data_IF_381742751323
#
_entry.id   IF_381742751323
#
_cell.length_a   1.000
_cell.length_b   1.000
_cell.length_c   1.000
_cell.angle_alpha   90.00
_cell.angle_beta   90.00
_cell.angle_gamma   90.00
#
_symmetry.space_group_name_H-M   'P 1'
#
loop_
_entity.id
_entity.type
_entity.pdbx_description
1 polymer ?
#
# COMPACT_ATOMS: atom_id res chain seq x y z
N UNK A 1 8.17 27.33 -4.02
CA UNK A 1 6.80 26.84 -3.11
C UNK A 1 7.47 26.12 -2.10
N UNK A 2 7.34 26.77 -0.84
CA UNK A 2 7.80 25.78 0.17
C UNK A 2 6.85 24.62 0.37
N UNK A 3 7.16 23.02 0.67
CA UNK A 3 6.80 21.84 0.62
C UNK A 3 5.41 22.06 1.81
N UNK A 4 3.89 21.55 1.61
CA UNK A 4 3.14 21.51 2.97
C UNK A 4 3.58 20.00 3.65
N UNK A 5 4.11 19.22 3.39
CA UNK A 5 4.35 18.09 3.95
C UNK A 5 6.41 18.38 4.11
N UNK A 6 6.42 17.57 5.46
CA UNK A 6 7.68 17.36 6.32
C UNK A 6 7.56 15.56 6.03
N UNK A 7 9.20 15.26 5.96
CA UNK A 7 8.43 13.77 5.43
C UNK A 7 9.50 12.87 7.19
N UNK A 8 9.53 13.93 7.93
CA UNK A 8 9.07 14.09 9.59
C UNK A 8 8.56 13.07 10.30
N UNK A 9 9.10 11.89 11.22
CA UNK A 9 7.57 11.33 11.62
C UNK A 9 8.16 11.75 13.05
N UNK A 10 6.49 11.86 13.46
CA UNK A 10 6.58 12.20 15.10
C UNK A 10 6.79 10.90 15.87
N UNK A 11 7.95 11.79 17.25
CA UNK A 11 8.43 10.81 17.79
C UNK A 11 7.70 9.91 18.38
N UNK A 12 8.11 8.65 18.81
CA UNK A 12 6.84 7.01 19.02
C UNK A 12 6.90 7.07 20.26
N UNK A 13 7.71 7.57 20.99
CA UNK A 13 8.37 7.60 22.82
C UNK A 13 6.78 8.24 23.36
N UNK A 14 6.26 9.09 22.59
CA UNK A 14 5.59 10.20 23.81
C UNK A 14 4.57 8.87 24.46
N UNK A 15 4.35 9.16 25.40
CA UNK A 15 3.54 8.58 26.34
C UNK A 15 2.22 7.96 26.36
N UNK A 16 1.77 6.91 26.16
CA UNK A 16 1.04 6.11 25.89
C UNK A 16 -0.54 6.64 26.41
N UNK A 17 -1.19 8.26 26.46
CA UNK A 17 -2.27 8.44 27.05
C UNK A 17 -2.92 9.08 26.19
N UNK A 18 -2.21 9.50 24.85
CA UNK A 18 -3.09 10.58 23.55
C UNK A 18 -4.27 9.50 23.24
N UNK A 19 -5.31 9.63 23.36
CA UNK A 19 -6.98 9.29 22.73
C UNK A 19 -6.07 9.66 21.34
N UNK A 20 -7.23 8.37 21.03
CA UNK A 20 -7.27 8.14 19.25
C UNK A 20 -9.05 8.04 18.75
N UNK A 21 -8.67 8.86 17.56
CA UNK A 21 -10.66 8.62 17.26
C UNK A 21 -10.36 8.22 16.00
N UNK A 22 -11.60 7.48 15.30
CA UNK A 22 -11.77 7.98 13.95
C UNK A 22 -13.00 8.84 13.89
N UNK A 23 -13.16 9.36 12.13
CA UNK A 23 -14.00 10.48 12.05
C UNK A 23 -14.67 9.96 10.67
N UNK A 24 -15.50 9.90 10.38
CA UNK A 24 -16.57 9.87 8.73
C UNK A 24 -16.75 11.15 8.37
N UNK A 25 -17.37 11.19 7.07
CA UNK A 25 -17.77 12.28 6.41
C UNK A 25 -19.09 11.76 6.28
N UNK A 26 -20.22 12.07 7.04
CA UNK A 26 -21.29 11.43 6.93
C UNK A 26 -22.29 12.93 7.30
N UNK A 27 -23.13 13.08 6.39
CA UNK A 27 -24.27 14.49 6.01
C UNK A 27 -25.51 13.75 6.21
N UNK A 28 -26.13 13.46 7.65
CA UNK A 28 -27.75 13.21 7.94
C UNK A 28 -28.87 13.92 7.17
N UNK A 29 -29.18 13.52 6.97
CA UNK A 29 -30.93 14.23 5.93
C UNK A 29 -32.24 13.40 6.64
N UNK A 30 -32.96 14.46 7.25
CA UNK A 30 -34.52 14.22 7.29
C UNK A 30 -34.96 14.01 6.54
N UNK A 31 -35.77 13.54 5.82
CA UNK A 31 -37.41 13.45 4.93
C UNK A 31 -38.40 13.81 5.72
N UNK A 32 -39.25 14.14 4.59
CA UNK A 32 -40.50 14.86 5.37
C UNK A 32 -41.35 14.23 5.96
N UNK A 33 -41.26 12.50 5.86
CA UNK A 33 -42.00 11.65 6.35
C UNK A 33 -41.01 11.33 7.61
N UNK A 34 -39.71 11.81 8.19
CA UNK A 34 -39.16 11.39 9.42
C UNK A 34 -38.17 10.35 9.34
N UNK A 35 -38.04 9.43 8.24
CA UNK A 35 -36.94 8.84 7.74
C UNK A 35 -35.23 9.65 7.63
N UNK A 36 -34.59 9.02 8.10
CA UNK A 36 -33.08 9.31 8.31
C UNK A 36 -32.31 8.84 7.10
N UNK A 37 -31.80 9.41 6.22
CA UNK A 37 -30.64 9.21 5.29
C UNK A 37 -28.86 9.71 5.54
N UNK A 38 -28.17 8.73 5.51
CA UNK A 38 -26.75 9.19 5.83
C UNK A 38 -25.72 8.97 4.79
N UNK A 39 -26.06 10.22 4.24
CA UNK A 39 -24.83 9.71 3.00
C UNK A 39 -23.62 9.88 3.48
N UNK A 40 -23.04 9.10 3.19
CA UNK A 40 -21.35 8.98 3.06
C UNK A 40 -20.83 10.11 1.95
N UNK A 41 -19.99 11.33 2.23
CA UNK A 41 -18.90 11.89 1.28
C UNK A 41 -18.28 11.20 0.38
N UNK A 42 -17.50 10.06 1.13
CA UNK A 42 -16.43 9.19 0.95
C UNK A 42 -16.13 8.15 1.39
N UNK A 43 -15.38 7.15 1.20
CA UNK A 43 -14.75 5.93 1.70
C UNK A 43 -14.07 6.04 2.78
N UNK A 44 -13.18 7.08 2.42
CA UNK A 44 -12.55 6.97 3.83
C UNK A 44 -12.39 7.61 4.89
N UNK A 45 -11.69 6.60 5.68
CA UNK A 45 -11.71 7.28 7.41
C UNK A 45 -10.40 8.06 7.37
N UNK A 46 -11.25 8.94 8.34
CA UNK A 46 -9.91 10.14 8.78
C UNK A 46 -9.91 9.58 10.37
N UNK A 47 -8.40 9.43 10.52
CA UNK A 47 -7.68 9.58 11.25
C UNK A 47 -7.47 10.81 12.72
N UNK A 48 -7.75 10.88 14.10
CA UNK A 48 -7.48 11.80 15.09
C UNK A 48 -6.70 11.54 16.31
N UNK A 49 -5.85 12.15 16.51
CA UNK A 49 -4.99 11.46 17.78
C UNK A 49 -4.91 13.35 18.64
N UNK A 50 -4.46 13.00 20.11
CA UNK A 50 -4.52 13.88 20.89
C UNK A 50 -3.70 13.55 21.80
N UNK A 51 -2.36 14.52 21.39
CA UNK A 51 -1.26 14.65 22.18
C UNK A 51 -1.27 15.20 23.67
N UNK A 52 -1.11 14.50 24.96
CA UNK A 52 -1.07 15.19 26.19
C UNK A 52 0.55 15.10 26.85
N UNK A 53 0.58 16.55 26.93
CA UNK A 53 1.72 16.43 27.32
C UNK A 53 1.94 16.93 28.74
N UNK A 54 0.94 16.35 29.46
CA UNK A 54 1.39 16.46 31.38
C UNK A 54 2.23 14.90 31.45
N UNK A 55 1.88 13.57 30.98
CA UNK A 55 2.59 12.98 31.16
C UNK A 55 4.28 12.57 30.06
N UNK A 56 4.20 13.64 29.51
CA UNK A 56 5.74 13.29 28.64
C UNK A 56 6.53 13.87 29.59
N UNK A 57 8.10 13.44 29.21
CA UNK A 57 9.38 13.73 29.58
C UNK A 57 9.77 15.48 28.75
N UNK A 58 10.45 15.99 29.57
CA UNK A 58 10.86 17.26 28.88
C UNK A 58 11.74 16.89 27.29
N UNK A 59 12.19 16.09 27.15
CA UNK A 59 12.91 15.75 25.95
C UNK A 59 12.27 15.66 24.93
N UNK A 60 10.55 14.66 25.21
CA UNK A 60 9.91 14.43 23.63
C UNK A 60 9.21 15.63 23.88
N UNK A 61 9.21 16.68 25.42
CA UNK A 61 8.10 17.99 24.48
C UNK A 61 8.72 18.97 23.77
N UNK A 62 10.29 18.81 23.66
CA UNK A 62 11.03 19.67 22.85
C UNK A 62 10.99 19.26 21.87
N UNK A 63 10.89 17.88 21.32
CA UNK A 63 10.99 17.33 19.74
C UNK A 63 9.31 17.57 19.49
N UNK A 64 8.75 17.38 20.41
CA UNK A 64 7.19 17.95 19.76
C UNK A 64 6.81 19.38 19.39
N UNK A 65 7.93 20.62 20.11
CA UNK A 65 7.96 22.37 20.02
C UNK A 65 8.85 22.43 18.46
N UNK A 66 9.75 21.65 18.76
CA UNK A 66 10.39 21.85 17.36
C UNK A 66 9.63 21.52 16.19
N UNK A 67 9.17 20.09 16.35
CA UNK A 67 8.07 19.71 14.98
C UNK A 67 7.24 20.78 15.00
N UNK A 68 6.28 21.13 15.47
CA UNK A 68 5.41 22.23 15.57
C UNK A 68 6.27 23.48 15.01
N UNK A 69 7.02 23.69 15.22
CA UNK A 69 7.50 25.40 14.95
C UNK A 69 8.43 25.00 13.29
N UNK A 70 8.88 23.58 12.93
CA UNK A 70 9.36 23.63 11.62
C UNK A 70 7.75 23.01 10.79
N UNK A 71 6.87 22.86 11.02
CA UNK A 71 5.31 22.59 10.44
C UNK A 71 5.05 23.61 10.65
N UNK A 72 5.24 25.22 10.86
CA UNK A 72 4.61 26.00 10.91
C UNK A 72 3.38 26.01 11.50
N UNK A 73 2.91 25.23 12.75
CA UNK A 73 1.66 25.26 13.47
C UNK A 73 0.95 24.25 12.38
N UNK A 74 -0.72 24.20 12.28
CA UNK A 74 -1.48 23.84 11.37
C UNK A 74 -1.04 24.01 9.67
N UNK A 75 0.21 24.58 9.41
CA UNK A 75 0.56 24.72 7.96
C UNK A 75 0.75 23.38 7.36
N UNK A 76 1.84 22.64 7.88
CA UNK A 76 2.36 21.47 6.87
C UNK A 76 2.39 19.86 7.85
N UNK A 77 1.92 19.50 6.78
CA UNK A 77 1.60 18.07 7.79
C UNK A 77 3.16 17.16 7.99
N UNK A 78 3.03 16.13 8.65
CA UNK A 78 4.48 15.17 8.94
C UNK A 78 3.46 13.54 9.39
N UNK A 79 4.44 12.61 9.27
CA UNK A 79 3.92 11.03 9.24
C UNK A 79 3.86 11.12 10.73
N UNK A 80 2.93 9.94 11.23
CA UNK A 80 2.07 9.68 12.03
C UNK A 80 2.19 8.01 12.46
N UNK A 81 2.54 7.33 13.29
CA UNK A 81 2.33 6.34 13.63
C UNK A 81 1.23 5.99 14.14
N UNK A 82 0.30 5.17 13.78
CA UNK A 82 -1.06 5.13 14.67
C UNK A 82 -0.71 3.54 15.39
N UNK A 83 -0.82 3.97 16.59
CA UNK A 83 -0.21 2.52 17.41
C UNK A 83 -1.37 1.46 17.61
N UNK A 84 -2.77 1.47 17.01
CA UNK A 84 -3.60 0.16 16.78
C UNK A 84 -4.14 0.21 15.44
N UNK A 85 -3.23 0.96 14.24
CA UNK A 85 -3.72 0.17 12.81
C UNK A 85 -2.01 1.36 11.95
N UNK A 86 -0.64 0.37 12.08
CA UNK A 86 0.11 0.82 11.64
C UNK A 86 0.69 -0.15 10.53
N UNK A 87 -0.02 -1.45 10.13
CA UNK A 87 0.32 -2.28 9.35
C UNK A 87 -1.41 -2.81 8.50
N UNK A 88 -0.76 -3.28 7.14
CA UNK A 88 -1.71 -3.74 6.71
C UNK A 88 -2.09 -5.18 6.95
N UNK A 89 -1.17 -6.13 7.98
CA UNK A 89 -1.64 -7.16 8.63
C UNK A 89 -1.99 -7.10 10.11
N UNK A 90 -3.22 -7.49 9.93
CA UNK A 90 -3.87 -7.30 11.13
C UNK A 90 -3.70 -6.21 12.12
N UNK A 91 -3.30 -5.11 11.37
CA UNK A 91 -3.33 -4.13 11.94
C UNK A 91 -2.04 -3.59 12.24
N UNK A 92 -1.24 -4.53 13.10
CA UNK A 92 0.24 -4.86 13.76
C UNK A 92 1.04 -5.54 13.76
N UNK A 93 0.75 -6.51 12.30
CA UNK A 93 1.30 -7.69 12.31
C UNK A 93 2.52 -7.84 11.11
N UNK A 94 3.74 -8.15 11.35
CA UNK A 94 4.51 -8.22 10.09
C UNK A 94 4.23 -8.05 8.18
N UNK A 95 4.06 -6.71 7.63
CA UNK A 95 3.10 -7.45 6.79
C UNK A 95 3.56 -8.12 5.35
N UNK A 96 2.35 -8.93 5.05
CA UNK A 96 2.51 -9.57 3.37
C UNK A 96 2.51 -9.28 2.57
N UNK A 97 2.40 -9.80 1.47
CA UNK A 97 2.09 -9.79 0.02
C UNK A 97 0.99 -9.66 -0.41
N UNK A 98 0.42 -10.33 0.26
CA UNK A 98 -1.29 -10.47 0.21
C UNK A 98 -1.95 -10.09 0.90
N UNK A 99 -1.30 -8.96 1.92
CA UNK A 99 -2.59 -8.61 2.78
C UNK A 99 -3.93 -7.97 2.47
N UNK A 100 -3.67 -7.03 1.48
CA UNK A 100 -4.50 -6.17 0.90
C UNK A 100 -4.94 -5.71 -0.57
N UNK A 101 -6.00 -6.03 -1.42
CA UNK A 101 -5.86 -5.81 -2.88
C UNK A 101 -5.58 -4.29 -2.94
N UNK A 102 -4.51 -4.05 -3.82
CA UNK A 102 -4.60 -2.99 -4.44
C UNK A 102 -5.73 -2.17 -6.05
N UNK A 103 -5.80 -0.90 -6.14
CA UNK A 103 -6.62 -0.44 -7.08
C UNK A 103 -5.90 0.48 -7.55
N UNK A 104 -5.91 0.35 -9.46
CA UNK A 104 -5.37 0.77 -10.41
C UNK A 104 -5.90 2.61 -10.05
N UNK A 105 -4.32 3.20 -10.32
CA UNK A 105 -4.80 4.74 -10.01
C UNK A 105 -5.37 5.28 -10.84
N UNK A 106 -5.28 4.78 -12.37
CA UNK A 106 -6.20 5.19 -13.52
C UNK A 106 -6.67 3.94 -13.64
N UNK A 107 -8.26 3.58 -13.66
CA UNK A 107 -8.61 1.80 -14.25
C UNK A 107 -8.58 1.99 -15.84
N UNK A 108 -8.48 2.79 -16.54
CA UNK A 108 -8.08 2.51 -18.24
C UNK A 108 -6.55 2.42 -18.23
N UNK A 109 -5.61 2.52 -17.61
CA UNK A 109 -4.47 2.18 -17.44
C UNK A 109 -3.30 1.18 -16.85
N UNK A 110 -3.18 -0.05 -17.13
CA UNK A 110 -2.64 -0.86 -16.55
C UNK A 110 -1.31 -0.56 -15.38
N UNK A 111 -0.74 -1.08 -14.23
CA UNK A 111 0.50 -0.93 -14.38
C UNK A 111 0.59 -0.12 -13.07
N UNK A 112 -0.18 0.76 -12.96
CA UNK A 112 0.13 1.70 -11.30
C UNK A 112 -0.78 1.40 -10.37
N UNK A 113 -0.62 0.87 -9.38
CA UNK A 113 -1.45 0.98 -8.28
C UNK A 113 -1.28 2.09 -7.20
N UNK A 114 -2.29 1.91 -6.19
CA UNK A 114 -2.36 2.55 -5.00
C UNK A 114 -2.04 1.77 -3.59
N UNK A 115 -1.96 1.61 -2.80
CA UNK A 115 -1.68 0.94 -1.41
C UNK A 115 -3.06 1.20 -1.01
N UNK A 116 -3.48 0.53 -0.59
CA UNK A 116 -4.70 0.16 0.97
C UNK A 116 -4.70 -0.33 1.74
N UNK A 117 -5.76 0.51 2.12
CA UNK A 117 -6.65 -0.47 3.69
C UNK A 117 -7.34 -0.58 3.98
N UNK A 118 -8.17 -1.78 3.53
CA UNK A 118 -9.75 -2.11 3.88
C UNK A 118 -9.61 -2.50 5.45
N UNK A 119 -10.91 -1.97 5.37
CA UNK A 119 -11.60 -2.18 7.02
C UNK A 119 -13.03 -3.45 6.86
N UNK A 120 -13.05 -4.24 6.52
CA UNK A 120 -13.80 -5.19 5.92
C UNK A 120 -13.85 -5.60 4.86
N UNK A 121 -14.77 -5.98 4.04
CA UNK A 121 -14.97 -6.45 2.85
C UNK A 121 -14.46 -6.10 1.72
N UNK A 122 -13.41 -5.89 0.86
CA UNK A 122 -13.06 -5.06 -0.18
C UNK A 122 -13.78 -5.22 -1.57
N UNK A 123 -14.49 -6.27 -1.22
CA UNK A 123 -15.47 -6.10 -2.80
C UNK A 123 -16.55 -5.80 -2.63
N UNK A 124 -17.09 -5.23 -1.25
CA UNK A 124 -18.04 -4.41 -0.95
C UNK A 124 -17.83 -2.82 -1.24
N UNK A 125 -18.49 -1.89 -2.37
CA UNK A 125 -18.25 -0.85 -2.99
C UNK A 125 -17.88 -0.04 -1.66
N UNK A 126 -18.98 0.14 -0.72
CA UNK A 126 -18.99 0.99 0.63
C UNK A 126 -18.05 0.91 1.53
N UNK A 127 -16.99 -0.20 1.31
CA UNK A 127 -16.23 -0.54 2.59
C UNK A 127 -15.49 0.89 2.59
N UNK A 128 -15.39 1.22 4.30
CA UNK A 128 -14.72 1.60 4.24
C UNK A 128 -12.86 1.66 4.37
N UNK A 129 -12.10 2.37 4.07
CA UNK A 129 -10.92 2.35 3.13
C UNK A 129 -10.19 3.05 4.06
N UNK A 130 -8.87 3.40 3.62
CA UNK A 130 -7.29 4.05 3.82
C UNK A 130 -6.87 4.13 2.12
N UNK A 131 -5.99 4.99 1.55
CA UNK A 131 -5.31 5.08 0.98
C UNK A 131 -3.86 5.31 1.60
N UNK A 132 -3.39 4.43 1.17
CA UNK A 132 -1.73 4.32 2.51
C UNK A 132 -1.15 5.20 1.33
N UNK A 133 -0.37 6.49 1.70
CA UNK A 133 0.51 7.30 1.11
C UNK A 133 1.48 7.59 1.68
N UNK A 134 1.94 6.61 2.73
CA UNK A 134 2.97 7.44 4.10
C UNK A 134 3.62 5.62 3.99
N UNK A 135 4.11 4.56 3.12
CA UNK A 135 4.33 3.47 3.53
C UNK A 135 5.61 3.58 4.05
N UNK A 136 6.03 3.06 5.18
CA UNK A 136 7.37 2.89 5.69
C UNK A 136 8.37 1.84 4.93
N UNK A 137 9.33 2.55 4.11
CA UNK A 137 10.06 2.32 3.37
C UNK A 137 11.43 0.81 3.93
N UNK A 138 11.27 0.22 2.66
CA UNK A 138 11.62 -1.32 3.09
C UNK A 138 10.43 -2.50 3.35
N UNK A 139 9.36 -2.05 3.75
CA UNK A 139 8.53 -2.95 4.19
C UNK A 139 7.48 -3.61 3.46
N UNK A 140 7.75 -2.95 2.07
CA UNK A 140 6.41 -3.09 1.16
C UNK A 140 6.72 -4.18 0.66
N UNK A 141 5.44 -5.01 0.28
CA UNK A 141 5.45 -6.32 -0.18
C UNK A 141 4.45 -6.17 -1.51
N UNK A 142 4.62 -6.81 -2.54
CA UNK A 142 3.56 -7.03 -3.79
C UNK A 142 3.47 -8.68 -3.86
N UNK A 143 1.95 -8.83 -4.05
CA UNK A 143 1.44 -10.36 -4.45
C UNK A 143 0.79 -9.76 -6.20
N UNK A 144 0.87 -10.75 -6.95
CA UNK A 144 0.22 -11.09 -8.15
C UNK A 144 -0.23 -12.59 -8.65
N UNK A 145 -1.52 -12.47 -8.65
CA UNK A 145 -2.39 -13.90 -8.54
C UNK A 145 -1.90 -14.88 -7.41
N UNK A 146 -1.75 -14.33 -6.17
CA UNK A 146 -1.71 -15.50 -5.23
C UNK A 146 -0.01 -15.55 -5.09
N UNK A 147 0.58 -15.25 -6.02
CA UNK A 147 2.36 -15.45 -5.64
C UNK A 147 3.30 -13.88 -5.11
N UNK A 148 4.07 -13.93 -4.51
CA UNK A 148 4.90 -12.86 -4.18
C UNK A 148 5.54 -12.42 -5.42
N UNK A 149 5.13 -11.19 -5.80
CA UNK A 149 5.51 -10.73 -6.91
C UNK A 149 7.10 -9.74 -7.05
N UNK A 150 8.12 -10.66 -7.66
CA UNK A 150 9.64 -9.98 -7.26
C UNK A 150 9.91 -8.27 -7.42
N UNK A 151 10.91 -8.22 -6.36
CA UNK A 151 10.69 -6.50 -6.53
C UNK A 151 11.61 -6.02 -7.32
N UNK A 152 12.27 -6.85 -8.43
CA UNK A 152 12.65 -5.93 -9.62
C UNK A 152 11.68 -5.76 -10.87
N UNK A 153 10.33 -5.59 -10.22
CA UNK A 153 9.36 -6.24 -11.15
C UNK A 153 8.59 -4.55 -10.88
N UNK A 154 8.20 -3.98 -10.02
CA UNK A 154 8.18 -2.87 -9.22
C UNK A 154 8.67 -2.49 -8.30
N UNK A 155 8.48 -1.00 -8.48
CA UNK A 155 9.05 0.39 -7.64
C UNK A 155 7.70 0.93 -7.16
N UNK A 156 8.34 1.31 -5.57
CA UNK A 156 7.07 2.15 -4.68
C UNK A 156 7.61 3.37 -4.43
N UNK A 157 7.00 4.40 -4.52
CA UNK A 157 7.21 5.71 -4.08
C UNK A 157 6.51 5.84 -2.33
N UNK A 158 7.24 6.17 -1.41
CA UNK A 158 7.31 6.39 0.00
C UNK A 158 6.58 7.50 0.13
N UNK A 159 6.30 8.24 -1.02
CA UNK A 159 5.48 9.39 -0.56
C UNK A 159 4.23 9.71 -0.77
N UNK A 160 4.02 9.09 -1.99
CA UNK A 160 2.59 9.24 -1.99
C UNK A 160 1.72 7.59 -2.09
N UNK A 161 2.45 6.27 -2.01
CA UNK A 161 2.38 5.08 -1.65
C UNK A 161 2.13 4.31 -3.16
N UNK A 162 2.61 4.72 -4.06
CA UNK A 162 2.04 4.42 -5.55
C UNK A 162 3.14 2.98 -5.84
N UNK A 163 2.87 2.34 -6.19
CA UNK A 163 3.39 0.90 -6.81
C UNK A 163 3.27 1.28 -8.29
N UNK A 164 4.65 1.01 -8.97
CA UNK A 164 4.56 1.17 -10.47
C UNK A 164 4.99 0.15 -10.72
N UNK A 165 4.57 -1.14 -11.63
CA UNK A 165 5.49 -2.04 -11.91
C UNK A 165 5.74 -2.19 -12.99
N UNK A 166 7.20 -2.46 -13.62
CA UNK A 166 8.14 -2.59 -14.87
C UNK A 166 7.29 -2.54 -16.02
N UNK A 167 7.82 -2.17 -17.45
CA UNK A 167 7.40 -2.49 -18.48
C UNK A 167 6.97 -4.01 -18.53
N UNK A 168 6.06 -4.15 -19.36
CA UNK A 168 5.72 -5.62 -19.55
C UNK A 168 6.47 -5.90 -20.85
N UNK A 169 7.45 -6.98 -20.11
CA UNK A 169 7.76 -7.81 -21.44
C UNK A 169 7.41 -8.74 -21.61
N UNK A 170 6.90 -8.98 -23.26
CA UNK A 170 6.21 -9.61 -23.89
C UNK A 170 6.92 -11.17 -24.85
N UNK A 171 6.78 -12.28 -24.92
CA UNK A 171 7.10 -13.17 -25.72
C UNK A 171 6.25 -13.90 -26.05
N UNK A 172 6.25 -14.28 -27.31
CA UNK A 172 5.35 -15.10 -28.53
C UNK A 172 6.17 -16.32 -27.95
N UNK A 173 5.54 -17.91 -27.57
CA UNK A 173 5.74 -18.96 -27.74
C UNK A 173 5.89 -19.84 -28.69
N UNK A 174 6.87 -20.13 -28.77
CA UNK A 174 7.33 -21.25 -30.05
C UNK A 174 7.59 -22.68 -29.60
N UNK A 175 7.67 -23.33 -28.60
CA UNK A 175 7.78 -24.65 -28.10
C UNK A 175 7.65 -24.81 -26.88
N UNK A 176 7.33 -25.70 -26.02
CA UNK A 176 7.21 -26.00 -24.80
C UNK A 176 7.22 -27.26 -24.37
N UNK A 177 8.37 -27.46 -23.65
CA UNK A 177 8.82 -28.64 -23.06
C UNK A 177 8.77 -29.41 -21.52
N UNK A 178 7.77 -30.36 -21.85
CA UNK A 178 7.50 -30.81 -20.33
C UNK A 178 8.32 -31.33 -19.15
N UNK A 179 8.12 -31.18 -17.79
CA UNK A 179 9.43 -31.92 -16.96
C UNK A 179 8.73 -31.18 -15.72
N UNK A 180 9.13 -31.17 -14.91
CA UNK A 180 9.23 -31.21 -12.97
C UNK A 180 9.39 -29.50 -12.96
N UNK A 181 10.01 -28.73 -13.68
CA UNK A 181 10.53 -27.52 -14.24
C UNK A 181 9.96 -27.37 -16.13
N UNK A 182 9.11 -26.30 -16.14
CA UNK A 182 8.64 -26.02 -17.28
C UNK A 182 9.64 -25.71 -18.40
N UNK A 183 10.02 -26.11 -19.60
CA UNK A 183 10.85 -25.22 -20.56
C UNK A 183 10.25 -24.40 -21.32
N UNK A 184 10.64 -23.37 -21.87
CA UNK A 184 9.64 -22.54 -22.69
C UNK A 184 10.48 -22.14 -24.05
N UNK A 185 10.43 -22.03 -25.09
CA UNK A 185 10.90 -21.65 -25.84
C UNK A 185 10.16 -20.36 -26.24
N UNK A 186 10.95 -19.37 -26.51
CA UNK A 186 10.77 -17.64 -26.77
C UNK A 186 12.06 -16.86 -27.15
N UNK A 187 11.95 -15.46 -28.09
CA UNK A 187 12.81 -14.92 -27.99
C UNK A 187 12.90 -14.10 -27.11
N UNK A 188 13.89 -14.00 -26.08
CA UNK A 188 14.24 -13.92 -24.75
C UNK A 188 14.21 -12.47 -24.69
N UNK A 189 14.12 -11.84 -23.83
CA UNK A 189 14.26 -10.64 -23.14
C UNK A 189 14.11 -10.77 -21.31
N UNK A 190 13.90 -11.96 -20.84
CA UNK A 190 13.33 -11.73 -19.47
C UNK A 190 14.50 -12.56 -18.88
N UNK A 191 14.63 -12.06 -17.64
CA UNK A 191 15.73 -12.37 -16.87
C UNK A 191 15.75 -13.45 -15.87
N UNK A 192 16.42 -14.01 -14.79
CA UNK A 192 15.77 -15.25 -14.27
C UNK A 192 16.06 -14.63 -12.94
N UNK A 193 14.80 -14.66 -11.72
CA UNK A 193 14.60 -14.28 -11.06
C UNK A 193 12.52 -13.39 -11.03
N UNK A 194 12.30 -12.99 -12.76
CA UNK A 194 11.08 -12.18 -12.84
C UNK A 194 10.23 -13.69 -12.90
N UNK A 195 9.17 -12.67 -12.76
CA UNK A 195 7.86 -13.24 -13.18
C UNK A 195 7.10 -12.83 -14.28
N UNK A 196 6.41 -14.57 -14.75
CA UNK A 196 5.87 -14.10 -16.18
C UNK A 196 4.70 -15.32 -16.12
N UNK A 197 3.61 -14.26 -16.37
CA UNK A 197 2.38 -15.27 -16.75
C UNK A 197 2.49 -15.97 -17.97
N UNK A 198 1.51 -16.67 -18.36
CA UNK A 198 1.87 -17.56 -19.61
C UNK A 198 -0.02 -17.75 -20.11
N UNK A 199 -0.08 -17.60 -21.11
CA UNK A 199 -1.53 -17.47 -21.69
C UNK A 199 -1.51 -18.02 -23.26
N UNK A 200 -2.53 -17.99 -23.69
CA UNK A 200 -3.34 -18.71 -25.11
C UNK A 200 -2.34 -19.95 -25.72
N UNK A 201 -1.88 -20.67 -24.93
CA UNK A 201 -1.17 -21.96 -25.21
C UNK A 201 -1.96 -23.18 -25.98
N UNK A 202 -2.26 -23.61 -26.81
CA UNK A 202 -3.09 -24.55 -27.24
C UNK A 202 -2.49 -25.80 -27.05
N UNK A 203 -3.09 -26.87 -27.03
CA UNK A 203 -2.74 -28.00 -26.49
C UNK A 203 -2.33 -28.36 -25.13
N UNK A 204 -1.37 -27.36 -24.60
CA UNK A 204 -1.13 -27.60 -23.09
C UNK A 204 -1.99 -26.55 -22.21
N UNK A 205 -3.10 -27.04 -22.21
CA UNK A 205 -4.12 -25.59 -22.05
C UNK A 205 -4.20 -25.51 -20.70
N UNK A 206 -3.61 -26.57 -19.78
CA UNK A 206 -3.78 -26.29 -18.26
C UNK A 206 -2.58 -25.27 -17.74
N UNK A 207 -1.78 -24.84 -18.81
CA UNK A 207 -0.38 -23.87 -18.38
C UNK A 207 -0.92 -22.43 -18.06
N UNK A 208 -2.20 -22.34 -18.81
CA UNK A 208 -3.08 -21.26 -19.20
C UNK A 208 -3.52 -20.63 -18.14
N UNK A 209 -2.68 -18.78 -17.87
CA UNK A 209 -3.45 -18.49 -16.49
C UNK A 209 -2.12 -18.84 -15.34
N UNK A 210 -1.25 -19.50 -15.63
CA UNK A 210 0.01 -19.86 -14.63
C UNK A 210 0.73 -18.71 -14.55
N UNK A 211 1.03 -18.67 -13.48
CA UNK A 211 2.35 -17.53 -12.99
C UNK A 211 3.54 -17.77 -12.74
N UNK A 212 4.71 -18.01 -12.75
CA UNK A 212 5.67 -18.34 -12.40
C UNK A 212 7.06 -17.68 -12.26
N UNK A 213 7.43 -17.66 -11.64
CA UNK A 213 9.34 -17.48 -11.71
C UNK A 213 10.21 -18.16 -12.39
N UNK A 214 10.75 -17.40 -13.36
CA UNK A 214 11.91 -17.96 -14.05
C UNK A 214 13.40 -18.10 -13.32
N UNK A 215 13.34 -19.58 -13.33
CA UNK A 215 14.78 -20.07 -12.58
C UNK A 215 15.80 -20.71 -13.72
N UNK A 216 15.67 -19.98 -14.67
CA UNK A 216 16.87 -20.34 -15.50
C UNK A 216 16.28 -19.44 -16.98
N UNK A 217 17.61 -18.60 -17.85
CA UNK A 217 17.08 -18.14 -19.32
C UNK A 217 18.57 -18.28 -19.81
N UNK A 218 17.60 -18.58 -21.22
CA UNK A 218 18.71 -18.44 -22.43
C UNK A 218 18.33 -16.99 -23.31
N UNK A 219 18.71 -16.98 -24.44
CA UNK A 219 18.37 -16.03 -25.80
C UNK A 219 17.34 -16.54 -26.27
N UNK A 220 16.92 -17.66 -26.11
CA UNK A 220 15.95 -18.46 -26.88
C UNK A 220 15.24 -19.17 -26.19
N UNK A 221 15.16 -19.42 -24.67
CA UNK A 221 14.10 -20.20 -23.78
C UNK A 221 14.62 -19.60 -22.70
N UNK A 222 13.45 -20.24 -21.40
CA UNK A 222 13.29 -19.85 -20.45
C UNK A 222 12.83 -20.97 -19.54
N UNK A 223 13.46 -21.56 -18.39
CA UNK A 223 12.48 -22.70 -17.72
C UNK A 223 11.58 -21.99 -16.44
N UNK A 224 11.22 -22.18 -16.05
CA UNK A 224 9.59 -21.76 -14.59
C UNK A 224 9.38 -22.98 -14.11
N UNK A 225 9.30 -22.72 -12.78
CA UNK A 225 8.92 -23.32 -11.05
C UNK A 225 7.63 -24.00 -11.75
N UNK A 226 7.23 -24.46 -12.57
CA UNK A 226 5.76 -25.04 -13.23
C UNK A 226 6.20 -26.59 -13.47
N UNK A 227 5.65 -27.43 -12.84
CA UNK A 227 5.59 -28.93 -12.65
C UNK A 227 4.09 -28.93 -13.81
N UNK A 228 4.90 -29.25 -15.20
CA UNK A 228 3.87 -29.82 -16.30
C UNK A 228 4.26 -31.28 -16.37
N UNK A 229 4.42 -32.09 -15.63
CA UNK A 229 4.54 -33.80 -15.97
C UNK A 229 3.26 -34.03 -16.17
N UNK A 230 2.11 -34.05 -16.01
CA UNK A 230 0.71 -34.12 -16.09
C UNK A 230 0.16 -33.27 -16.98
N UNK A 231 0.57 -32.26 -17.64
CA UNK A 231 -0.17 -31.65 -18.31
C UNK A 231 -0.09 -32.25 -20.32
N UNK A 232 -1.03 -31.59 -20.80
CA UNK A 232 -1.17 -32.32 -22.19
C UNK A 232 0.13 -32.09 -23.71
N UNK A 233 0.50 -32.44 -24.37
CA UNK A 233 0.94 -31.70 -25.45
C UNK A 233 0.79 -30.13 -25.86
N UNK A 234 2.89 -29.47 -26.18
CA UNK A 234 1.97 -28.11 -26.71
C UNK A 234 1.56 -28.63 -27.83
N UNK A 235 0.63 -27.63 -28.53
CA UNK A 235 0.29 -27.56 -29.86
C UNK A 235 0.69 -26.82 -31.23
N UNK A 236 0.61 -25.47 -30.18
CA UNK A 236 1.36 -24.29 -30.84
C UNK A 236 0.49 -23.04 -29.81
N UNK A 237 0.68 -21.68 -30.34
CA UNK A 237 0.51 -20.68 -29.75
C UNK A 237 1.00 -20.15 -28.50
N UNK A 238 0.39 -19.13 -27.93
CA UNK A 238 1.14 -19.32 -26.37
C UNK A 238 1.65 -17.17 -26.27
N UNK A 239 1.41 -16.48 -25.14
CA UNK A 239 1.92 -15.42 -24.96
C UNK A 239 2.74 -15.66 -23.74
N UNK A 240 4.34 -15.17 -23.11
CA UNK A 240 4.59 -14.25 -21.95
C UNK A 240 4.24 -13.02 -21.68
N UNK A 241 3.91 -12.91 -20.29
CA UNK A 241 3.68 -11.56 -19.95
C UNK A 241 4.59 -11.35 -18.82
N UNK A 242 5.03 -10.54 -18.49
CA UNK A 242 5.90 -9.65 -17.35
C UNK A 242 4.71 -9.41 -15.87
N UNK A 243 4.25 -8.11 -17.03
CA UNK A 243 3.68 -7.27 -15.85
C UNK A 243 2.00 -7.99 -15.59
N UNK A 244 1.29 -7.94 -14.32
CA UNK A 244 0.15 -8.17 -14.69
C UNK A 244 -0.78 -7.70 -15.52
N UNK A 245 -1.76 -8.93 -16.12
CA UNK A 245 -2.84 -8.69 -16.79
C UNK A 245 -4.20 -9.10 -16.38
N UNK A 246 -4.40 -8.27 -17.22
CA UNK A 246 -6.39 -8.36 -16.78
C UNK A 246 -7.01 -9.47 -16.40
N UNK A 247 -7.64 -9.52 -15.39
CA UNK A 247 -7.97 -11.03 -14.85
C UNK A 247 -6.81 -11.39 -13.06
N UNK A 248 -5.82 -10.86 -13.60
CA UNK A 248 -4.85 -11.07 -12.18
C UNK A 248 -5.41 -10.14 -11.17
N UNK A 249 -5.43 -10.41 -10.05
CA UNK A 249 -5.54 -9.98 -8.84
C UNK A 249 -4.05 -9.14 -8.48
N UNK A 250 -4.33 -7.98 -7.82
CA UNK A 250 -2.78 -7.30 -7.46
C UNK A 250 -2.92 -7.01 -5.79
N UNK A 251 -2.22 -7.45 -4.83
CA UNK A 251 -2.18 -7.22 -3.72
C UNK A 251 -0.69 -6.59 -3.09
N UNK A 252 -0.68 -6.13 -1.71
CA UNK A 252 0.05 -5.83 -1.63
C UNK A 252 0.40 -5.43 0.23
N UNK A 253 1.47 -5.73 1.01
CA UNK A 253 1.20 -4.82 2.48
C UNK A 253 2.37 -4.17 2.55
N UNK A 254 2.40 -3.72 3.58
CA UNK A 254 3.07 -2.63 4.27
C UNK A 254 3.06 -2.19 5.88
N UNK A 255 4.07 -1.85 6.64
CA UNK A 255 3.64 -0.72 7.57
C UNK A 255 3.53 0.25 6.86
N UNK A 256 2.58 1.23 7.88
CA UNK A 256 2.61 2.80 7.05
C UNK A 256 2.08 3.63 8.10
N UNK A 257 2.81 4.99 7.98
CA UNK A 257 2.74 6.45 8.50
C UNK A 257 0.47 6.58 8.43
N UNK A 258 0.02 7.05 8.91
CA UNK A 258 -0.90 8.56 8.71
C UNK A 258 0.05 9.63 8.17
N UNK A 259 -0.64 10.24 7.30
CA UNK A 259 0.04 11.69 7.16
C UNK A 259 -1.11 12.27 7.58
N UNK A 260 -0.69 13.33 8.86
CA UNK A 260 -1.24 14.34 9.53
C UNK A 260 -0.69 15.65 10.11
N UNK A 261 -1.81 16.75 10.31
CA UNK A 261 -0.71 17.93 10.80
C UNK A 261 -1.90 18.19 12.17
N UNK A 262 -1.15 19.33 12.87
CA UNK A 262 -1.66 19.96 13.92
C UNK A 262 -2.83 20.68 13.77
N UNK A 263 -4.11 20.56 14.24
CA UNK A 263 -5.13 21.40 14.03
C UNK A 263 -5.11 22.97 14.31
N UNK A 264 -4.48 23.10 15.19
CA UNK A 264 -3.95 24.53 16.38
C UNK A 264 -2.60 25.25 16.16
N UNK A 265 -2.19 26.01 16.73
CA UNK A 265 -1.35 26.30 17.03
C UNK A 265 -1.10 26.16 18.37
N UNK A 266 0.37 25.90 18.75
CA UNK A 266 1.31 25.34 20.12
C UNK A 266 0.47 26.67 21.00
N UNK A 267 -0.17 26.84 21.91
CA UNK A 267 -0.38 27.05 22.96
C UNK A 267 -0.29 26.70 24.19
N UNK A 268 0.94 26.96 24.64
CA UNK A 268 1.66 26.38 26.13
C UNK A 268 1.94 27.23 27.22
N UNK A 269 1.52 27.56 28.84
CA UNK A 269 2.27 28.05 29.59
C UNK A 269 3.69 26.89 29.88
N UNK A 270 4.33 27.98 30.71
CA UNK A 270 5.67 27.07 31.95
C UNK A 270 5.00 27.09 33.11
N UNK A 271 4.71 26.08 33.56
CA UNK A 271 4.36 26.34 35.39
C UNK A 271 5.57 26.09 36.20
N UNK A 272 6.63 25.94 35.99
CA UNK A 272 8.33 26.48 36.39
C UNK A 272 9.31 26.93 34.85
N UNK A 273 10.68 27.04 35.50
CA UNK A 273 11.94 27.11 34.87
C UNK A 273 11.71 26.11 33.67
N UNK A 274 11.59 24.84 34.32
CA UNK A 274 11.73 23.84 33.78
C UNK A 274 10.48 22.59 33.20
N UNK A 275 9.41 23.41 33.75
CA UNK A 275 8.43 22.25 33.31
C UNK A 275 7.07 23.48 32.36
N UNK A 276 7.19 23.12 30.91
CA UNK A 276 5.76 23.37 30.82
C UNK A 276 4.48 22.78 30.92
N UNK A 277 3.72 23.46 31.37
CA UNK A 277 2.29 23.10 31.52
C UNK A 277 1.59 23.64 30.15
N UNK A 278 1.97 22.65 29.16
CA UNK A 278 1.11 22.20 28.28
C UNK A 278 -0.02 21.35 28.31
N UNK A 279 -1.10 21.66 27.78
CA UNK A 279 -2.24 21.01 27.79
C UNK A 279 -2.20 19.66 26.78
N UNK A 280 -2.88 19.91 25.73
CA UNK A 280 -2.99 19.06 25.16
C UNK A 280 -3.33 19.42 23.39
N UNK A 281 -2.26 18.80 21.98
CA UNK A 281 -2.43 19.31 20.90
C UNK A 281 -3.09 18.36 19.99
N UNK A 282 -4.07 18.79 19.22
CA UNK A 282 -4.95 17.69 18.38
C UNK A 282 -4.13 17.23 17.37
N UNK A 283 -3.62 16.22 16.23
CA UNK A 283 -3.38 16.60 15.04
C UNK A 283 -4.60 15.62 14.56
N UNK A 284 -4.95 16.03 13.25
CA UNK A 284 -5.17 15.45 12.10
C UNK A 284 -5.17 14.63 10.98
N UNK A 285 -5.66 13.86 10.38
CA UNK A 285 -5.12 13.47 8.79
C UNK A 285 -5.45 13.85 7.77
N UNK A 286 -4.62 13.96 7.28
CA UNK A 286 -4.62 14.85 5.43
C UNK A 286 -4.72 13.49 4.33
N UNK A 287 -5.88 13.98 3.41
CA UNK A 287 -5.94 12.71 2.57
C UNK A 287 -5.08 12.74 1.76
N UNK A 288 -4.92 13.96 1.21
CA UNK A 288 -4.06 14.51 -0.05
C UNK A 288 -2.45 15.47 0.37
N UNK A 289 -1.85 14.49 1.48
CA UNK A 289 -0.45 15.24 1.65
C UNK A 289 0.22 15.81 0.91
#
# INVERSE_FOLDING_TARGET
MMSQFLEERLAENIDYGSGFGAGFAVTPITTAGGDEYRPLKHPFIKARMTIEFERQTNFIISEIVDLNNRAGGPTRGFRVMHPADYSTKNYREPPTAFDQPMVLVNPTVPGVYQLMRWYGDSSDASCIRRRIRKPVAGTVQVGVHGAVFPAAQWTVDNTTGIVTMAANKTGTITNITKGSTTTITVANSMAVGESVLIADVVGMTQINGMRAPITAASGTSITVAINSTGFSDYASGGTLNTAPQTGESVTAGCEFDIPMRFTDDLNSRFSNWETIDAGNIDVIEIFNP
#
